data_IF_314740090358
#
_entry.id   IF_314740090358
#
_cell.length_a   1.000
_cell.length_b   1.000
_cell.length_c   1.000
_cell.angle_alpha   90.00
_cell.angle_beta   90.00
_cell.angle_gamma   90.00
#
_symmetry.space_group_name_H-M   'P 1'
#
loop_
_entity.id
_entity.type
_entity.pdbx_description
1 polymer ?
#
# COMPACT_ATOMS: atom_id res chain seq x y z
N UNK A 1 -9.14 4.31 -0.97
CA UNK A 1 -7.57 3.44 -0.36
C UNK A 1 -6.77 3.34 -1.59
N UNK A 2 -7.33 3.41 -3.35
CA UNK A 2 -7.12 3.22 -4.15
C UNK A 2 -6.45 4.63 -5.84
N UNK A 3 -7.07 5.68 -4.27
CA UNK A 3 -6.34 6.99 -5.04
C UNK A 3 -5.41 7.63 -4.59
N UNK A 4 -4.73 6.90 -3.21
CA UNK A 4 -3.66 7.16 -3.11
C UNK A 4 -2.47 6.94 -4.63
N UNK A 5 -1.60 7.51 -4.62
CA UNK A 5 -0.91 7.44 -5.68
C UNK A 5 -0.27 6.70 -5.44
N UNK A 6 1.34 6.65 -3.99
CA UNK A 6 1.94 5.64 -3.57
C UNK A 6 1.88 5.60 -1.97
N UNK A 7 2.56 4.64 -1.98
CA UNK A 7 2.99 4.49 0.44
C UNK A 7 3.66 5.40 0.81
N UNK A 8 4.44 6.17 0.04
CA UNK A 8 5.44 7.20 0.79
C UNK A 8 4.52 8.68 1.54
N UNK A 9 3.41 9.11 1.21
CA UNK A 9 2.64 9.76 2.55
C UNK A 9 2.27 8.96 3.50
N UNK A 10 1.77 7.86 3.90
CA UNK A 10 1.20 7.01 4.46
C UNK A 10 2.50 6.72 5.36
N UNK A 11 3.35 6.03 4.45
CA UNK A 11 5.07 5.64 5.72
C UNK A 11 5.36 6.98 6.92
N UNK A 12 5.35 7.82 5.78
CA UNK A 12 6.11 9.06 6.83
C UNK A 12 4.73 9.38 7.84
N UNK A 13 3.55 9.43 7.70
CA UNK A 13 2.69 9.47 8.58
C UNK A 13 2.59 8.39 9.69
N UNK A 14 2.93 7.44 9.32
CA UNK A 14 3.21 6.02 10.43
C UNK A 14 4.15 6.25 11.29
N UNK A 15 5.81 6.93 10.54
CA UNK A 15 6.90 7.03 10.91
C UNK A 15 7.02 8.30 12.16
N UNK A 16 5.56 9.13 12.01
CA UNK A 16 5.40 10.21 12.79
C UNK A 16 4.53 9.61 14.19
N UNK A 17 3.40 9.00 13.82
CA UNK A 17 2.70 8.22 14.96
C UNK A 17 4.05 7.65 15.61
N UNK A 18 4.57 6.54 15.26
CA UNK A 18 5.79 5.91 15.66
C UNK A 18 6.25 6.15 16.82
N UNK A 19 6.96 7.22 16.24
CA UNK A 19 7.33 8.30 17.78
C UNK A 19 6.69 8.38 18.95
N UNK A 20 5.67 8.17 19.16
CA UNK A 20 4.90 8.58 20.62
C UNK A 20 4.25 7.56 20.81
N UNK A 21 4.08 6.44 20.12
CA UNK A 21 3.39 4.39 19.97
C UNK A 21 4.37 3.83 20.73
N UNK A 22 4.11 3.50 22.00
CA UNK A 22 5.13 2.65 22.83
C UNK A 22 4.87 1.15 22.06
N UNK A 23 3.96 0.40 21.88
CA UNK A 23 4.59 -0.20 21.11
C UNK A 23 4.72 -0.80 19.39
N UNK A 24 3.51 -1.13 18.83
CA UNK A 24 3.77 -0.81 17.12
C UNK A 24 2.37 -0.78 16.36
N UNK A 25 2.73 -0.22 14.90
CA UNK A 25 1.58 0.11 14.33
C UNK A 25 1.31 -0.97 13.16
N UNK A 26 0.38 -1.63 13.09
CA UNK A 26 0.16 -2.50 11.79
C UNK A 26 0.22 -2.06 10.67
N UNK A 27 1.39 -1.47 10.21
CA UNK A 27 1.32 -0.83 8.93
C UNK A 27 1.54 -1.13 7.62
N UNK A 28 0.41 -1.09 6.46
CA UNK A 28 0.18 -1.50 5.55
C UNK A 28 0.80 -1.39 4.50
N UNK A 29 1.14 -2.03 3.59
CA UNK A 29 1.66 -1.43 2.07
C UNK A 29 0.85 -1.85 1.12
N UNK A 30 0.06 -1.06 0.25
CA UNK A 30 -0.41 -1.09 -0.77
C UNK A 30 0.11 -0.90 -1.89
N UNK A 31 -0.45 -1.59 -3.27
CA UNK A 31 -0.03 -1.38 -4.60
C UNK A 31 -1.18 -1.70 -5.30
N UNK A 32 -1.39 -1.23 -6.36
CA UNK A 32 -2.25 -0.99 -7.75
C UNK A 32 -1.04 -1.35 -8.83
N UNK A 33 -1.88 -2.70 -8.98
CA UNK A 33 -0.91 -3.21 -10.70
C UNK A 33 -1.12 -2.62 -11.98
N UNK A 34 -2.64 -1.85 -12.17
CA UNK A 34 -3.09 -0.94 -13.06
C UNK A 34 -2.33 0.27 -13.45
N UNK A 35 -1.38 0.45 -12.14
CA UNK A 35 -0.65 1.49 -12.37
C UNK A 35 0.58 1.30 -12.71
N UNK A 36 1.27 0.29 -13.36
CA UNK A 36 2.27 0.07 -13.48
C UNK A 36 2.28 -0.46 -15.02
N UNK A 37 3.73 -0.31 -15.81
CA UNK A 37 3.80 -0.99 -16.58
C UNK A 37 3.76 -2.42 -16.58
N UNK A 38 2.94 -2.89 -17.92
CA UNK A 38 2.73 -4.50 -17.77
C UNK A 38 1.95 -5.39 -16.61
N UNK A 39 1.31 -4.38 -15.87
CA UNK A 39 0.15 -4.64 -15.02
C UNK A 39 1.15 -5.22 -14.20
N UNK A 40 2.23 -5.34 -13.52
CA UNK A 40 3.16 -5.91 -12.83
C UNK A 40 3.75 -4.69 -11.77
N UNK A 41 3.61 -4.98 -10.58
CA UNK A 41 4.54 -4.15 -9.51
C UNK A 41 6.06 -4.75 -9.84
N UNK A 42 6.68 -3.45 -9.53
CA UNK A 42 7.80 -3.52 -9.92
C UNK A 42 8.95 -3.89 -8.28
N UNK A 43 9.51 -5.31 -8.24
CA UNK A 43 10.35 -5.66 -6.85
C UNK A 43 11.31 -4.39 -6.48
N UNK A 44 11.62 -3.56 -7.08
CA UNK A 44 12.57 -2.17 -7.01
C UNK A 44 11.95 -1.41 -6.00
N UNK A 45 10.02 -0.97 -6.04
CA UNK A 45 9.24 -0.30 -5.84
C UNK A 45 9.29 -0.62 -4.32
N UNK A 46 8.63 -2.40 -3.87
CA UNK A 46 8.40 -2.75 -2.78
C UNK A 46 9.52 -2.86 -1.85
N UNK A 47 10.65 -2.86 -2.54
CA UNK A 47 11.81 -2.99 -1.46
C UNK A 47 12.50 -1.71 -1.09
N UNK A 48 12.32 -0.45 -1.79
CA UNK A 48 12.38 0.88 -1.81
C UNK A 48 11.07 1.73 -0.46
N UNK A 49 9.68 0.66 -0.65
CA UNK A 49 9.26 0.99 0.11
C UNK A 49 9.71 0.24 1.60
N UNK A 50 9.95 -1.10 1.82
CA UNK A 50 10.37 -1.64 2.89
C UNK A 50 11.40 -1.10 3.73
N UNK A 51 12.74 -0.30 2.48
CA UNK A 51 14.27 0.18 2.96
C UNK A 51 13.48 1.42 3.51
N UNK A 52 12.60 2.53 3.15
CA UNK A 52 11.74 3.86 3.77
C UNK A 52 11.37 3.48 5.01
N UNK A 53 10.79 2.10 5.23
CA UNK A 53 10.29 1.97 6.28
C UNK A 53 10.93 1.70 7.54
N UNK A 54 12.33 0.91 7.35
CA UNK A 54 13.26 0.34 7.70
C UNK A 54 14.17 1.88 8.09
N UNK A 55 14.18 2.81 7.56
CA UNK A 55 14.61 3.98 7.66
C UNK A 55 14.41 5.21 8.61
N UNK A 56 13.08 4.94 8.26
CA UNK A 56 12.15 5.67 9.34
C UNK A 56 11.76 5.36 10.95
N UNK A 57 12.10 4.48 10.93
CA UNK A 57 11.59 3.39 12.43
C UNK A 57 10.39 2.69 12.69
N UNK A 58 9.73 2.45 11.47
CA UNK A 58 8.43 1.98 11.30
C UNK A 58 9.00 0.54 11.96
N UNK A 59 7.95 -0.21 13.19
CA UNK A 59 8.40 -1.15 14.15
C UNK A 59 8.39 -2.42 13.18
N UNK A 60 6.79 -2.29 12.33
CA UNK A 60 6.04 -3.61 11.95
C UNK A 60 5.43 -3.24 10.97
N UNK A 61 5.19 -4.15 9.43
CA UNK A 61 4.91 -3.93 8.37
C UNK A 61 3.88 -5.32 8.57
N UNK A 62 2.26 -5.17 8.06
CA UNK A 62 1.03 -5.87 8.37
C UNK A 62 0.79 -6.97 7.23
N UNK A 63 -0.15 -5.88 6.21
CA UNK A 63 -0.71 -6.24 5.02
C UNK A 63 0.03 -5.92 4.45
N UNK A 64 0.42 -6.37 3.05
CA UNK A 64 0.79 -6.34 1.89
C UNK A 64 -0.62 -6.66 0.56
N UNK A 65 -1.24 -5.17 0.81
CA UNK A 65 -2.31 -5.09 -0.17
C UNK A 65 -2.19 -5.15 -1.73
N UNK A 66 -2.53 -6.01 -2.37
CA UNK A 66 -2.62 -5.79 -3.74
C UNK A 66 -3.84 -5.71 -4.24
N UNK A 67 -4.23 -4.33 -5.35
CA UNK A 67 -5.71 -3.95 -5.61
C UNK A 67 -6.30 -5.67 -6.67
N UNK A 68 -6.96 -6.23 -6.95
CA UNK A 68 -7.31 -7.29 -7.90
C UNK A 68 -8.92 -6.99 -8.13
N UNK A 69 -9.23 -5.49 -8.12
CA UNK A 69 -10.81 -6.06 -8.75
C UNK A 69 -11.78 -5.95 -7.33
N UNK A 70 -11.84 -6.47 -6.59
CA UNK A 70 -12.33 -6.86 -5.09
C UNK A 70 -13.44 -5.74 -4.75
N UNK A 71 -14.68 -5.98 -5.19
CA UNK A 71 -15.74 -4.89 -4.89
C UNK A 71 -16.33 -4.41 -5.68
N UNK A 72 -16.02 -5.11 -6.61
CA UNK A 72 -16.74 -4.65 -8.48
C UNK A 72 -17.83 -5.06 -8.39
N UNK A 73 -18.70 -5.31 -8.33
CA UNK A 73 -20.11 -5.43 -8.47
C UNK A 73 -20.12 -5.34 -9.70
N UNK A 74 -20.61 -6.54 -10.69
CA UNK A 74 -20.79 -6.47 -12.25
C UNK A 74 -21.70 -6.23 -12.37
N UNK A 75 -22.47 -4.69 -12.66
CA UNK A 75 -23.85 -3.99 -13.22
C UNK A 75 -23.52 -5.25 -14.44
N UNK A 76 -24.16 -6.43 -14.93
CA UNK A 76 -25.04 -6.79 -15.16
C UNK A 76 -25.42 -5.94 -16.11
N UNK A 77 -25.16 -5.10 -17.68
CA UNK A 77 -26.20 -4.37 -17.94
C UNK A 77 -26.78 -5.42 -19.10
N UNK A 78 -27.83 -6.04 -18.07
CA UNK A 78 -29.29 -6.99 -19.22
C UNK A 78 -29.15 -5.81 -20.67
N UNK A 79 -28.81 -6.45 -21.56
CA UNK A 79 -28.97 -6.01 -23.00
C UNK A 79 -30.33 -6.62 -23.39
N UNK A 80 -31.20 -5.58 -23.33
CA UNK A 80 -32.56 -5.74 -23.95
C UNK A 80 -32.30 -5.87 -25.38
#
# INVERSE_FOLDING_TARGET
>A
LWDIPDNKGYIELVAIMQKFVDQTISANTNYDPTKFPDGKVPMKVILSDIIRCYQLGIKTLYYHNTRDSAGKSESVQAVA
#
